data_IF_239228138256
#
_entry.id   IF_239228138256
#
_cell.length_a   1.000
_cell.length_b   1.000
_cell.length_c   1.000
_cell.angle_alpha   90.00
_cell.angle_beta   90.00
_cell.angle_gamma   90.00
#
_symmetry.space_group_name_H-M   'P 1'
#
loop_
_entity.id
_entity.type
_entity.pdbx_description
1 polymer ?
#
# COMPACT_ATOMS: atom_id res chain seq x y z
N UNK A 1 17.75 -103.34 -9.49
CA UNK A 1 17.64 -102.24 -8.35
C UNK A 1 17.13 -101.55 -8.92
N UNK A 2 16.02 -100.93 -7.99
CA UNK A 2 14.37 -99.94 -8.80
C UNK A 2 15.50 -98.39 -8.18
N UNK A 3 14.32 -97.35 -9.01
CA UNK A 3 13.83 -95.81 -8.32
C UNK A 3 14.55 -95.44 -9.94
N UNK A 4 12.90 -94.21 -9.92
CA UNK A 4 11.49 -94.01 -10.05
C UNK A 4 11.56 -92.71 -9.09
N UNK A 5 10.74 -91.55 -9.93
CA UNK A 5 9.76 -90.62 -9.99
C UNK A 5 10.44 -89.24 -9.27
N UNK A 6 10.38 -88.21 -10.19
CA UNK A 6 10.23 -86.90 -9.87
C UNK A 6 9.45 -85.92 -8.73
N UNK A 7 8.89 -84.78 -8.81
CA UNK A 7 8.72 -84.04 -7.77
C UNK A 7 7.61 -83.28 -8.41
N UNK A 8 6.48 -83.16 -7.37
CA UNK A 8 4.87 -82.24 -7.40
C UNK A 8 5.56 -80.93 -7.35
N UNK A 9 4.17 -80.23 -7.38
CA UNK A 9 4.15 -78.55 -7.02
C UNK A 9 3.08 -78.49 -5.44
N UNK A 10 3.70 -77.39 -4.62
CA UNK A 10 2.82 -76.49 -3.97
C UNK A 10 2.76 -75.14 -4.08
N UNK A 11 1.43 -74.86 -3.82
CA UNK A 11 1.20 -73.57 -4.17
C UNK A 11 1.10 -72.90 -2.70
N UNK A 12 1.03 -71.83 -2.32
CA UNK A 12 1.04 -70.81 -1.06
C UNK A 12 0.50 -69.70 -1.05
N UNK A 13 -1.03 -69.91 -0.05
CA UNK A 13 -1.28 -68.97 0.59
C UNK A 13 -1.40 -68.19 1.61
N UNK A 14 -1.42 -66.81 1.94
CA UNK A 14 -1.16 -65.86 2.65
C UNK A 14 -2.27 -65.30 3.58
N UNK A 15 -1.87 -65.66 4.49
CA UNK A 15 -2.78 -65.26 6.11
C UNK A 15 -2.41 -64.09 6.61
N UNK A 16 -3.61 -63.12 6.95
CA UNK A 16 -3.75 -62.04 8.17
C UNK A 16 -3.83 -62.16 9.52
N UNK A 17 -2.52 -61.70 10.10
CA UNK A 17 -2.93 -60.87 11.58
C UNK A 17 -2.10 -59.69 12.30
N UNK A 18 -2.84 -59.07 13.14
CA UNK A 18 -2.64 -57.51 13.39
C UNK A 18 -1.11 -57.26 14.08
N UNK A 19 -1.00 -55.82 13.96
CA UNK A 19 0.42 -55.18 14.27
C UNK A 19 -0.20 -53.74 14.73
N UNK A 20 -0.01 -53.91 16.63
CA UNK A 20 0.11 -52.46 17.46
C UNK A 20 0.53 -51.20 16.88
N UNK A 21 0.29 -50.41 16.85
CA UNK A 21 0.39 -48.71 16.74
C UNK A 21 1.77 -48.53 17.60
N UNK A 22 2.45 -47.38 16.90
CA UNK A 22 3.13 -46.14 17.91
C UNK A 22 2.79 -44.80 17.48
N UNK A 23 2.31 -44.17 18.99
CA UNK A 23 2.44 -42.86 19.50
C UNK A 23 3.48 -42.08 18.53
N UNK A 24 3.29 -40.95 17.77
CA UNK A 24 3.96 -39.90 17.20
C UNK A 24 3.64 -38.76 17.28
N UNK A 25 4.11 -38.10 17.90
CA UNK A 25 3.99 -36.60 18.56
C UNK A 25 3.37 -35.14 17.57
N UNK A 26 2.62 -34.88 17.48
CA UNK A 26 2.62 -33.64 16.74
C UNK A 26 3.43 -32.68 16.70
N UNK A 27 3.87 -32.46 15.43
CA UNK A 27 4.43 -30.80 15.12
C UNK A 27 3.67 -29.81 15.47
N UNK A 28 3.78 -29.03 16.85
CA UNK A 28 2.84 -27.74 17.05
C UNK A 28 3.56 -26.87 16.14
N UNK A 29 2.92 -26.26 14.91
CA UNK A 29 3.09 -25.24 14.42
C UNK A 29 2.64 -24.24 15.59
N UNK A 30 3.52 -23.74 15.68
CA UNK A 30 3.58 -22.64 16.49
C UNK A 30 4.49 -21.99 15.78
N UNK A 31 3.76 -20.83 14.54
CA UNK A 31 4.54 -19.89 13.89
C UNK A 31 4.66 -18.62 14.84
N UNK A 32 5.59 -18.63 15.03
CA UNK A 32 6.53 -17.30 15.86
C UNK A 32 6.42 -16.29 14.19
N UNK A 33 5.65 -15.15 15.05
CA UNK A 33 5.37 -13.88 14.09
C UNK A 33 6.57 -13.47 13.94
N UNK A 34 7.06 -13.57 12.51
CA UNK A 34 8.35 -12.47 12.18
C UNK A 34 8.34 -10.94 12.12
N UNK A 35 9.27 -10.36 12.66
CA UNK A 35 9.73 -9.07 13.30
C UNK A 35 8.78 -8.52 11.95
N UNK A 36 7.95 -7.61 12.41
CA UNK A 36 7.53 -6.64 11.59
C UNK A 36 8.38 -5.63 10.61
N UNK A 37 8.37 -6.25 9.16
CA UNK A 37 9.40 -5.45 8.32
C UNK A 37 9.03 -4.25 8.05
N UNK A 38 9.81 -2.95 8.72
CA UNK A 38 9.22 -1.79 8.29
C UNK A 38 9.69 -1.16 6.93
N UNK A 39 9.72 -2.21 6.18
CA UNK A 39 9.82 -1.85 4.40
C UNK A 39 8.92 -2.53 3.83
N UNK A 40 8.65 -1.68 2.96
CA UNK A 40 6.95 -1.93 1.80
C UNK A 40 7.08 -3.15 1.21
N UNK A 41 6.26 -4.52 0.86
CA UNK A 41 6.34 -5.70 0.10
C UNK A 41 5.82 -4.73 -0.83
N UNK A 42 7.20 -5.26 -2.05
CA UNK A 42 6.77 -5.09 -3.52
C UNK A 42 6.42 -5.89 -3.84
N UNK A 43 5.12 -5.76 -4.89
CA UNK A 43 4.52 -6.78 -5.58
C UNK A 43 5.24 -7.74 -6.91
N UNK A 44 4.84 -9.01 -6.56
CA UNK A 44 6.03 -9.66 -7.76
C UNK A 44 6.16 -9.36 -9.26
N UNK A 45 5.21 -8.89 -9.81
CA UNK A 45 5.46 -7.86 -11.11
C UNK A 45 7.00 -6.63 -10.90
N UNK A 46 6.84 -6.44 -10.01
CA UNK A 46 8.15 -5.46 -9.68
C UNK A 46 9.41 -5.49 -9.52
N UNK A 47 9.52 -6.89 -9.65
CA UNK A 47 10.84 -7.80 -9.77
C UNK A 47 10.84 -8.38 -11.23
N UNK A 48 9.41 -8.40 -12.24
CA UNK A 48 9.89 -8.64 -13.72
C UNK A 48 10.45 -7.27 -14.32
N UNK A 49 11.57 -7.54 -15.05
CA UNK A 49 12.33 -6.76 -16.39
C UNK A 49 11.41 -5.31 -17.37
N UNK A 50 11.09 -6.70 -17.98
CA UNK A 50 9.91 -5.20 -18.88
C UNK A 50 8.64 -4.91 -18.49
N UNK A 51 8.15 -4.86 -16.93
CA UNK A 51 7.59 -4.49 -16.03
C UNK A 51 8.81 -2.63 -15.91
N UNK A 52 9.66 -2.24 -15.92
CA UNK A 52 10.12 -1.08 -16.24
C UNK A 52 10.38 -0.52 -17.41
N UNK A 53 9.72 -1.16 -18.78
CA UNK A 53 10.15 -0.99 -19.97
C UNK A 53 8.52 -0.81 -20.82
N UNK A 54 7.86 0.82 -21.42
CA UNK A 54 7.26 0.97 -21.99
C UNK A 54 6.83 -0.64 -23.34
N UNK A 55 5.51 -1.29 -22.82
CA UNK A 55 4.96 -2.12 -23.81
C UNK A 55 4.22 -1.24 -25.07
N UNK A 56 4.82 -2.00 -26.12
CA UNK A 56 4.53 -1.26 -27.48
C UNK A 56 3.07 -1.82 -27.57
N UNK A 57 2.39 -2.72 -27.41
CA UNK A 57 1.50 -3.22 -27.70
C UNK A 57 0.26 -2.63 -26.73
N UNK A 58 -0.90 -1.83 -27.09
CA UNK A 58 -1.56 -0.41 -25.86
C UNK A 58 -2.40 -1.66 -25.25
N UNK A 59 -2.78 -2.55 -25.47
CA UNK A 59 -3.44 -3.59 -24.08
C UNK A 59 -2.88 -3.74 -22.99
N UNK A 60 -1.24 -4.51 -23.63
CA UNK A 60 -0.71 -4.43 -22.40
C UNK A 60 -0.07 -3.42 -22.00
N UNK A 61 0.20 -2.40 -22.65
CA UNK A 61 0.46 -0.92 -21.89
C UNK A 61 -0.18 -0.17 -20.80
N UNK A 62 -1.54 -0.47 -21.52
CA UNK A 62 -2.73 -0.31 -20.76
C UNK A 62 -2.36 -1.08 -19.10
N UNK A 63 -2.33 -2.56 -19.03
CA UNK A 63 -2.07 -3.33 -17.94
C UNK A 63 -0.73 -2.83 -17.40
N UNK A 64 0.34 -2.32 -17.80
CA UNK A 64 1.35 -2.18 -17.27
C UNK A 64 0.77 -0.85 -16.54
N UNK A 65 0.68 0.05 -16.58
CA UNK A 65 0.31 1.97 -16.75
C UNK A 65 -0.91 1.71 -15.34
N UNK A 66 -1.80 0.52 -15.25
CA UNK A 66 -2.64 0.04 -14.00
C UNK A 66 -1.89 0.19 -13.07
N UNK A 67 -1.10 -1.40 -13.23
CA UNK A 67 0.01 -2.12 -12.01
C UNK A 67 0.82 -1.10 -11.51
N UNK A 68 1.56 0.09 -12.17
CA UNK A 68 1.92 1.03 -11.43
C UNK A 68 1.50 1.95 -11.24
N UNK A 69 -0.19 2.72 -11.35
CA UNK A 69 -0.81 3.36 -10.53
C UNK A 69 -0.99 2.58 -9.14
N UNK A 70 -1.30 1.20 -9.42
CA UNK A 70 -1.54 0.31 -8.09
C UNK A 70 -0.75 0.15 -6.89
N UNK A 71 0.65 0.13 -7.85
CA UNK A 71 1.85 -0.08 -7.06
C UNK A 71 2.20 1.81 -6.11
N UNK A 72 2.13 2.64 -7.30
CA UNK A 72 2.18 3.84 -6.38
C UNK A 72 0.96 4.50 -5.46
N UNK A 73 -0.04 3.92 -5.40
CA UNK A 73 -1.38 4.19 -4.08
C UNK A 73 -0.65 3.36 -2.80
N UNK A 74 -0.28 2.22 -3.68
CA UNK A 74 0.38 1.04 -2.31
C UNK A 74 1.56 1.90 -1.57
N UNK A 75 2.47 2.01 -2.34
CA UNK A 75 3.64 2.48 -1.64
C UNK A 75 3.25 3.61 -1.17
N UNK A 76 2.27 4.98 -1.34
CA UNK A 76 2.68 6.10 -0.92
C UNK A 76 1.18 6.08 0.22
N UNK A 77 0.34 5.37 0.14
CA UNK A 77 -0.16 4.80 1.34
C UNK A 77 0.48 3.97 2.48
N UNK A 78 1.76 2.88 2.56
CA UNK A 78 2.41 2.28 3.35
C UNK A 78 3.48 3.91 3.64
N UNK A 79 3.74 4.57 3.02
CA UNK A 79 4.89 5.33 3.51
C UNK A 79 4.40 7.15 4.08
N UNK A 80 2.82 6.78 3.98
CA UNK A 80 2.32 8.00 4.36
C UNK A 80 2.37 9.03 3.06
N UNK A 81 2.64 9.19 2.04
CA UNK A 81 3.65 10.34 1.02
C UNK A 81 1.91 10.76 0.58
N UNK A 82 1.38 11.90 0.63
CA UNK A 82 0.32 12.41 -0.49
C UNK A 82 0.67 13.47 -1.42
N UNK A 83 2.37 13.93 -1.33
CA UNK A 83 2.89 14.63 -2.65
C UNK A 83 4.15 13.77 -2.75
N UNK A 84 4.56 13.57 -3.84
CA UNK A 84 5.78 13.07 -4.51
C UNK A 84 6.32 14.00 -5.89
N UNK A 85 7.23 14.03 -5.65
CA UNK A 85 8.41 14.99 -7.04
C UNK A 85 8.73 13.86 -7.57
N UNK A 86 8.55 13.51 -9.06
CA UNK A 86 8.66 12.99 -9.95
C UNK A 86 10.44 12.82 -10.05
N UNK A 87 10.99 13.57 -9.89
CA UNK A 87 12.59 13.55 -10.12
C UNK A 87 13.19 12.52 -8.21
N UNK A 88 12.67 12.84 -7.29
CA UNK A 88 12.83 12.39 -6.22
C UNK A 88 12.31 10.35 -6.49
N UNK A 89 11.29 10.66 -6.62
CA UNK A 89 10.57 9.44 -7.25
C UNK A 89 11.65 8.55 -7.84
N UNK A 90 12.27 9.14 -9.16
CA UNK A 90 13.03 8.08 -9.77
C UNK A 90 14.44 7.62 -9.17
N UNK A 91 15.14 8.38 -8.07
CA UNK A 91 15.68 8.14 -7.52
C UNK A 91 15.32 7.11 -6.16
N UNK A 92 14.00 7.09 -5.68
CA UNK A 92 13.76 5.74 -4.61
C UNK A 92 13.47 4.92 -5.17
N UNK A 93 13.28 3.94 -4.65
CA UNK A 93 12.81 2.43 -4.69
C UNK A 93 11.30 2.46 -5.39
N UNK A 94 10.75 3.11 -5.58
CA UNK A 94 9.21 3.49 -6.12
C UNK A 94 9.67 3.06 -7.72
N UNK A 95 10.51 3.82 -8.34
CA UNK A 95 11.06 3.72 -10.14
C UNK A 95 12.42 3.37 -10.18
N UNK A 96 13.06 2.96 -8.94
CA UNK A 96 14.38 2.14 -9.52
C UNK A 96 14.67 1.05 -8.25
N UNK A 97 14.27 -0.12 -9.10
CA UNK A 97 14.85 -1.23 -8.32
C UNK A 97 16.14 -1.86 -8.72
N UNK A 98 17.17 -1.60 -7.55
CA UNK A 98 18.14 -1.87 -7.60
C UNK A 98 18.40 -3.45 -7.80
N UNK A 99 17.67 -4.32 -7.07
CA UNK A 99 18.32 -5.57 -7.19
C UNK A 99 18.21 -6.29 -8.62
N UNK A 100 17.52 -5.57 -10.16
CA UNK A 100 17.20 -6.48 -11.12
C UNK A 100 18.20 -5.18 -11.78
N UNK A 101 18.46 -3.82 -11.47
CA UNK A 101 19.13 -3.00 -12.38
C UNK A 101 18.30 -2.20 -13.01
N UNK A 102 16.83 -1.86 -12.86
CA UNK A 102 16.03 -1.58 -13.75
C UNK A 102 15.21 -0.41 -13.17
N UNK A 103 15.17 0.46 -13.89
CA UNK A 103 14.48 2.04 -13.60
C UNK A 103 13.74 2.50 -14.73
N UNK A 104 12.47 3.04 -14.36
CA UNK A 104 11.98 3.71 -15.40
C UNK A 104 12.55 5.05 -15.66
N UNK A 105 11.91 5.19 -17.21
CA UNK A 105 12.62 6.55 -17.47
C UNK A 105 11.98 7.56 -16.92
N UNK A 106 12.34 8.78 -16.78
CA UNK A 106 11.50 10.09 -16.71
C UNK A 106 10.10 10.32 -17.42
N UNK A 107 10.00 10.14 -18.90
CA UNK A 107 9.11 10.10 -20.03
C UNK A 107 7.95 8.66 -19.42
N UNK A 108 8.16 7.86 -19.40
CA UNK A 108 7.14 6.86 -18.73
C UNK A 108 6.89 7.05 -17.17
N UNK A 109 7.92 7.38 -16.86
CA UNK A 109 7.04 7.53 -15.40
C UNK A 109 6.16 9.09 -15.03
N UNK A 110 6.32 9.82 -16.45
CA UNK A 110 5.01 10.94 -16.56
C UNK A 110 4.16 10.25 -17.24
N UNK A 111 3.88 9.77 -18.35
CA UNK A 111 2.67 9.20 -18.45
C UNK A 111 2.22 8.23 -17.77
N UNK A 112 2.70 7.28 -16.56
CA UNK A 112 2.22 6.78 -16.00
C UNK A 112 0.83 7.65 -14.84
N UNK A 113 2.00 8.84 -14.19
CA UNK A 113 1.33 9.92 -13.87
C UNK A 113 -0.08 10.62 -14.26
N UNK A 114 0.18 11.10 -15.87
CA UNK A 114 -1.01 11.41 -16.42
C UNK A 114 -2.20 10.41 -17.03
N UNK A 115 -1.60 8.88 -16.91
CA UNK A 115 -2.96 8.21 -16.59
C UNK A 115 -3.49 7.89 -15.07
N UNK A 116 -2.47 8.10 -14.06
CA UNK A 116 -3.62 7.98 -12.89
C UNK A 116 -4.31 9.91 -12.50
N UNK A 117 -3.54 10.59 -13.07
CA UNK A 117 -4.39 12.03 -13.59
C UNK A 117 -5.89 11.92 -13.97
N UNK A 118 -5.72 11.29 -15.18
CA UNK A 118 -7.55 10.98 -16.03
C UNK A 118 -7.75 10.44 -15.23
N UNK A 119 -7.74 9.26 -14.16
CA UNK A 119 -8.67 8.35 -13.09
C UNK A 119 -8.54 9.06 -12.05
N UNK A 120 -8.54 10.42 -12.05
CA UNK A 120 -8.35 10.77 -10.73
C UNK A 120 -7.70 11.00 -9.22
N UNK A 121 -6.44 9.63 -9.51
CA UNK A 121 -5.92 9.31 -8.95
C UNK A 121 -4.76 10.13 -8.46
N UNK A 122 -4.04 11.21 -9.59
CA UNK A 122 -3.09 12.46 -8.82
C UNK A 122 -3.21 13.90 -9.69
N UNK A 123 -2.85 14.43 -8.79
CA UNK A 123 -2.83 16.08 -9.62
C UNK A 123 -1.68 16.72 -9.49
N UNK A 124 -1.03 17.10 -10.80
CA UNK A 124 -0.14 18.20 -10.76
C UNK A 124 -0.51 19.37 -10.18
N UNK A 125 0.97 19.72 -9.03
CA UNK A 125 0.78 21.12 -8.38
C UNK A 125 1.25 22.36 -9.53
N UNK A 126 0.54 23.08 -10.20
CA UNK A 126 0.62 24.13 -10.95
C UNK A 126 1.52 25.17 -9.58
N UNK A 127 2.79 25.70 -9.88
CA UNK A 127 2.91 27.08 -9.41
C UNK A 127 2.34 27.82 -9.68
N UNK A 128 1.40 28.25 -9.69
CA UNK A 128 0.90 29.39 -9.73
C UNK A 128 1.22 31.03 -9.74
N UNK A 129 2.36 31.20 -10.42
CA UNK A 129 3.42 31.98 -10.72
C UNK A 129 4.72 31.92 -11.26
N UNK A 130 5.05 31.11 -11.81
CA UNK A 130 6.56 31.37 -12.63
C UNK A 130 5.96 30.41 -13.69
N UNK A 131 6.75 31.92 -14.95
CA UNK A 131 6.39 31.53 -15.86
C UNK A 131 6.06 30.48 -17.17
N UNK A 132 5.90 29.49 -17.80
CA UNK A 132 5.86 28.97 -19.01
C UNK A 132 6.98 28.65 -19.62
N UNK A 133 7.93 27.80 -18.86
CA UNK A 133 9.61 27.45 -19.61
C UNK A 133 9.96 26.78 -18.90
N UNK A 134 10.50 26.01 -17.61
CA UNK A 134 11.05 25.61 -16.98
C UNK A 134 10.36 24.85 -15.69
N UNK A 135 9.58 23.53 -15.64
CA UNK A 135 9.10 22.77 -14.93
C UNK A 135 8.00 22.50 -14.50
N UNK A 136 7.25 22.28 -16.11
CA UNK A 136 5.89 21.56 -15.76
C UNK A 136 5.48 20.77 -15.51
N UNK A 137 4.61 20.40 -13.30
CA UNK A 137 4.74 19.37 -12.77
C UNK A 137 6.15 18.74 -12.78
N UNK A 138 7.22 18.66 -11.74
CA UNK A 138 7.44 17.84 -10.99
C UNK A 138 7.08 17.34 -9.91
N UNK A 139 5.78 17.86 -9.01
CA UNK A 139 5.50 17.63 -7.94
C UNK A 139 4.18 17.64 -8.19
N UNK A 140 3.23 16.44 -7.76
CA UNK A 140 2.09 16.10 -7.67
C UNK A 140 1.55 15.32 -6.41
N UNK A 141 0.07 15.68 -6.00
CA UNK A 141 -0.89 15.00 -5.13
C UNK A 141 -0.73 13.77 -5.80
N UNK A 142 -1.11 12.75 -4.40
CA UNK A 142 -1.59 11.16 -5.09
C UNK A 142 -2.74 10.85 -4.09
N UNK A 143 -3.63 10.49 -4.30
CA UNK A 143 -4.88 10.06 -4.01
C UNK A 143 -5.13 8.96 -3.80
N UNK A 144 -4.83 8.49 -2.87
CA UNK A 144 -5.06 6.85 -1.97
C UNK A 144 -5.95 6.51 -1.65
N UNK A 145 -6.69 7.78 -1.01
CA UNK A 145 -8.08 7.99 -0.11
C UNK A 145 -8.51 9.27 -0.62
N UNK A 146 -9.74 9.12 -0.93
CA UNK A 146 -10.59 10.19 -0.95
C UNK A 146 -10.73 11.37 0.24
N UNK A 147 -11.02 12.52 0.11
CA UNK A 147 -10.87 13.84 0.81
C UNK A 147 -12.31 13.49 2.00
N UNK A 148 -13.11 13.14 1.50
CA UNK A 148 -14.55 12.74 1.99
C UNK A 148 -14.26 11.86 2.89
N UNK A 149 -13.56 10.41 2.58
CA UNK A 149 -13.16 9.24 3.80
C UNK A 149 -12.20 10.03 4.88
N UNK A 150 -11.53 10.84 4.50
CA UNK A 150 -10.31 10.99 5.68
C UNK A 150 -11.02 12.27 6.50
N UNK A 151 -12.06 12.84 5.99
CA UNK A 151 -13.32 13.32 6.85
C UNK A 151 -14.06 12.53 7.89
N UNK A 152 -14.21 11.43 7.21
CA UNK A 152 -15.00 10.53 7.64
C UNK A 152 -14.48 9.97 8.70
N UNK A 153 -12.95 9.36 8.76
CA UNK A 153 -11.94 8.47 9.41
C UNK A 153 -11.20 9.41 11.27
N UNK A 154 -11.49 10.64 10.53
CA UNK A 154 -11.18 12.13 11.62
C UNK A 154 -12.38 12.19 12.47
N UNK A 155 -13.54 12.23 12.14
CA UNK A 155 -14.85 12.27 13.40
C UNK A 155 -15.02 10.82 13.13
N UNK A 156 -14.91 9.48 12.77
CA UNK A 156 -14.88 8.59 13.83
C UNK A 156 -13.55 8.42 14.67
N UNK A 157 -12.48 8.71 14.43
CA UNK A 157 -11.62 8.57 15.42
C UNK A 157 -12.40 9.54 16.55
N UNK A 158 -12.66 10.74 16.71
CA UNK A 158 -13.28 11.95 17.66
C UNK A 158 -14.68 11.29 18.52
N UNK A 159 -15.17 10.59 17.67
CA UNK A 159 -16.42 10.01 18.32
C UNK A 159 -15.76 8.73 19.22
N UNK A 160 -15.02 8.11 18.77
CA UNK A 160 -14.39 6.50 19.63
C UNK A 160 -13.38 6.93 20.65
N UNK A 161 -12.82 8.67 20.52
CA UNK A 161 -11.64 8.72 21.48
C UNK A 161 -12.47 9.85 22.61
N UNK A 162 -13.90 10.03 22.28
CA UNK A 162 -14.81 11.08 22.99
C UNK A 162 -14.41 12.54 23.24
N UNK A 163 -13.63 12.68 21.90
CA UNK A 163 -12.65 14.33 22.10
C UNK A 163 -13.69 15.02 22.00
N UNK A 164 -15.39 15.00 21.25
CA UNK A 164 -16.59 16.04 21.10
C UNK A 164 -16.59 17.54 22.16
N UNK A 165 -16.51 18.34 21.74
CA UNK A 165 -16.99 19.66 22.34
C UNK A 165 -15.48 19.96 23.42
N UNK A 166 -14.34 19.63 23.09
CA UNK A 166 -13.44 20.13 23.34
C UNK A 166 -12.38 20.33 21.75
N UNK A 167 -11.81 21.49 21.99
CA UNK A 167 -10.80 22.09 20.89
C UNK A 167 -8.99 21.50 20.79
N UNK A 168 -8.70 20.82 19.44
CA UNK A 168 -7.87 20.77 19.68
C UNK A 168 -7.20 20.90 18.56
N UNK A 169 -5.66 21.46 18.50
CA UNK A 169 -4.57 22.13 17.79
C UNK A 169 -4.85 20.99 16.58
N UNK A 170 -4.48 21.75 15.13
CA UNK A 170 -3.70 20.70 14.24
C UNK A 170 -3.10 19.48 14.11
N UNK A 171 -2.14 20.31 15.07
CA UNK A 171 -0.85 19.52 15.42
C UNK A 171 -0.78 18.13 16.42
N UNK A 172 -1.73 18.55 17.36
CA UNK A 172 -2.62 17.12 18.44
C UNK A 172 -3.18 16.10 17.03
N UNK A 173 -3.87 16.81 16.37
CA UNK A 173 -4.68 15.66 15.50
C UNK A 173 -3.93 14.56 14.36
N UNK A 174 -2.81 15.48 14.11
CA UNK A 174 -1.73 14.39 13.12
C UNK A 174 -0.58 14.04 13.77
N UNK A 175 -0.11 14.35 15.16
CA UNK A 175 1.14 14.57 15.46
C UNK A 175 1.11 13.86 16.76
N UNK A 176 0.07 13.79 17.99
CA UNK A 176 -0.32 13.34 18.84
C UNK A 176 0.29 11.42 19.32
N UNK A 177 0.03 11.29 20.15
CA UNK A 177 0.56 9.61 20.28
C UNK A 177 -0.97 8.72 20.27
N UNK A 178 -1.64 9.57 20.89
CA UNK A 178 -2.89 9.10 20.53
C UNK A 178 -3.43 8.46 18.97
N UNK A 179 -2.46 9.17 17.88
CA UNK A 179 -3.08 9.33 16.24
C UNK A 179 -2.02 8.27 15.64
N UNK A 180 -1.23 7.93 16.47
CA UNK A 180 -0.33 7.04 15.91
C UNK A 180 -0.94 5.76 15.34
N UNK A 181 -1.95 4.89 15.67
CA UNK A 181 -2.31 4.08 15.13
C UNK A 181 -3.05 4.18 13.93
N UNK A 182 -3.29 5.49 13.64
CA UNK A 182 -4.48 6.27 12.59
C UNK A 182 -3.54 6.31 11.12
N UNK A 183 -4.63 5.98 10.37
CA UNK A 183 -4.25 6.28 8.79
C UNK A 183 -3.77 7.97 8.45
N UNK A 184 -4.96 8.77 9.47
CA UNK A 184 -4.15 10.29 8.85
C UNK A 184 -3.11 11.02 9.85
N UNK A 185 -2.00 9.97 10.85
CA UNK A 185 -1.13 10.66 11.88
C UNK A 185 -0.09 10.71 10.78
N UNK A 186 0.31 11.85 10.48
CA UNK A 186 1.66 12.57 9.94
C UNK A 186 1.05 12.75 8.68
N UNK A 187 -0.60 13.29 8.80
CA UNK A 187 -0.98 13.81 7.45
C UNK A 187 -0.67 15.10 6.51
N UNK A 188 -0.64 15.28 5.16
CA UNK A 188 -0.58 16.64 5.02
C UNK A 188 -1.16 18.10 5.69
N UNK A 189 -0.84 18.89 5.90
CA UNK A 189 -1.81 20.03 6.67
C UNK A 189 -2.84 20.81 5.60
N UNK A 190 -2.34 20.42 4.32
CA UNK A 190 -3.49 21.24 3.22
C UNK A 190 -4.52 20.05 3.21
N UNK A 191 -4.35 18.65 3.09
CA UNK A 191 -5.20 17.81 3.13
C UNK A 191 -5.96 17.58 4.27
N UNK A 192 -5.26 18.03 5.12
CA UNK A 192 -6.20 18.35 6.71
C UNK A 192 -7.12 19.08 6.33
N UNK A 193 -6.66 20.18 5.93
CA UNK A 193 -7.71 21.30 6.14
C UNK A 193 -8.77 21.26 4.99
N UNK A 194 -8.27 20.50 3.64
CA UNK A 194 -9.46 20.06 2.82
C UNK A 194 -10.70 19.15 3.41
N UNK A 195 -10.18 18.15 4.65
CA UNK A 195 -11.29 17.08 4.76
C UNK A 195 -12.02 17.76 6.39
N UNK A 196 -10.96 18.95 7.07
CA UNK A 196 -11.91 19.14 7.95
C UNK A 196 -12.79 20.37 7.55
N UNK A 197 -12.44 20.78 6.63
CA UNK A 197 -13.57 21.72 5.05
C UNK A 197 -14.58 21.17 5.46
N UNK A 198 -14.34 20.01 4.84
CA UNK A 198 -15.79 18.78 4.44
C UNK A 198 -16.66 18.66 5.99
N UNK A 199 -16.20 18.41 7.05
CA UNK A 199 -17.00 18.37 8.63
C UNK A 199 -17.16 19.74 9.04
N UNK A 200 -16.91 21.41 8.43
CA UNK A 200 -17.38 22.12 8.93
C UNK A 200 -18.53 22.66 7.57
N UNK A 201 -18.33 22.18 6.56
CA UNK A 201 -19.85 22.23 5.69
C UNK A 201 -20.62 21.19 6.24
N UNK A 202 -20.53 20.33 6.75
CA UNK A 202 -21.52 19.41 7.68
C UNK A 202 -22.32 19.84 8.61
N UNK A 203 -21.65 20.59 9.41
CA UNK A 203 -22.03 21.38 10.53
C UNK A 203 -21.10 20.26 11.83
N UNK A 204 -20.16 19.26 11.75
CA UNK A 204 -19.76 18.42 12.55
C UNK A 204 -18.45 19.03 13.25
N UNK A 205 -17.80 19.74 12.70
CA UNK A 205 -16.81 20.59 12.74
C UNK A 205 -16.82 21.90 13.22
N UNK A 206 -15.80 22.86 13.83
CA UNK A 206 -15.71 24.38 13.42
C UNK A 206 -13.93 24.49 13.35
N UNK A 207 -13.48 25.43 12.53
CA UNK A 207 -12.41 25.41 12.37
C UNK A 207 -11.97 26.98 12.98
N UNK A 208 -10.84 27.30 13.93
CA UNK A 208 -10.67 28.43 14.60
C UNK A 208 -9.30 29.19 14.73
N UNK A 209 -8.53 29.87 14.07
CA UNK A 209 -7.22 30.53 14.72
C UNK A 209 -6.68 30.58 13.12
N UNK A 210 -5.79 31.73 13.42
CA UNK A 210 -4.76 32.34 12.42
C UNK A 210 -3.26 30.97 11.69
N UNK A 211 -3.33 31.17 10.40
CA UNK A 211 -2.08 30.65 10.13
C UNK A 211 -1.56 28.94 11.05
N UNK A 212 -0.59 29.54 11.53
CA UNK A 212 0.11 28.63 12.64
C UNK A 212 -0.56 27.90 14.02
N UNK A 213 -1.66 28.62 14.49
CA UNK A 213 -2.09 28.50 15.48
C UNK A 213 -3.74 28.40 15.16
N UNK A 214 -3.98 27.36 14.37
CA UNK A 214 -5.27 26.79 13.68
C UNK A 214 -5.53 25.64 15.19
N UNK A 215 -6.59 25.64 15.21
CA UNK A 215 -7.43 24.49 16.42
C UNK A 215 -9.32 24.31 15.61
N UNK A 216 -9.49 23.20 15.91
CA UNK A 216 -10.67 22.33 15.67
C UNK A 216 -11.46 22.03 16.77
N UNK A 217 -12.73 22.20 16.76
CA UNK A 217 -13.62 21.57 17.48
C UNK A 217 -14.55 20.77 16.88
N UNK A 218 -14.85 19.56 17.50
CA UNK A 218 -15.98 18.63 16.81
C UNK A 218 -17.12 18.67 17.50
N UNK A 219 -18.19 18.17 17.48
CA UNK A 219 -19.61 18.38 17.93
C UNK A 219 -20.09 17.31 17.73
#
# INVERSE_FOLDING_TARGET
MTSNYGPSYAASSTTLTPSIAPSYSTPDSTSIPAPSTTTFPFPSYYNFPPFFTAQKNLTTHHAQLTKWSSLILSFCRFYKIFKLSLSEALESELFYNKTIKKRLSREDAREVVEFMKREGRAEWISEAGKGKGVGEGSVFWVWWRDVEEWAGLIAEWVDETAQKNTVLTLYELTESEATMSQDFHHMDPDLLQKALGILVKRGKAQVFGQEDQQGVKFF
#
